data_IF_304034507836
#
_entry.id   IF_304034507836
#
_cell.length_a   1.000
_cell.length_b   1.000
_cell.length_c   1.000
_cell.angle_alpha   90.00
_cell.angle_beta   90.00
_cell.angle_gamma   90.00
#
_symmetry.space_group_name_H-M   'P 1'
#
loop_
_entity.id
_entity.type
_entity.pdbx_description
1 polymer ?
#
# COMPACT_ATOMS: atom_id res chain seq x y z
N UNK A 1 5.63 46.14 -1.50
CA UNK A 1 6.16 45.22 -0.90
C UNK A 1 6.63 43.95 -1.57
N UNK A 2 7.23 43.27 -2.27
CA UNK A 2 6.67 42.47 -3.00
C UNK A 2 7.44 41.44 -2.33
N UNK A 3 6.67 40.64 -1.60
CA UNK A 3 7.13 38.89 -1.05
C UNK A 3 7.34 38.18 -2.28
N UNK A 4 8.58 38.25 -2.28
CA UNK A 4 9.31 36.96 -3.38
C UNK A 4 9.18 35.67 -2.20
N UNK A 5 8.27 35.42 -2.25
CA UNK A 5 8.62 33.47 -2.00
C UNK A 5 9.22 32.81 -3.32
N UNK A 6 10.88 33.40 -3.43
CA UNK A 6 11.34 32.64 -4.18
C UNK A 6 11.68 31.25 -3.50
N UNK A 7 10.23 30.36 -3.41
CA UNK A 7 10.07 29.39 -2.60
C UNK A 7 11.64 27.86 -3.49
N UNK A 8 12.47 28.29 -2.74
CA UNK A 8 13.43 27.07 -3.28
C UNK A 8 12.60 26.15 -2.87
N UNK A 9 12.29 25.14 -3.62
CA UNK A 9 11.74 24.05 -3.94
C UNK A 9 12.98 23.06 -4.03
N UNK A 10 13.57 23.11 -2.71
CA UNK A 10 14.84 21.95 -2.78
C UNK A 10 14.35 20.24 -2.84
N UNK A 11 14.57 19.73 -4.00
CA UNK A 11 14.14 18.71 -4.19
C UNK A 11 14.73 17.43 -2.95
N UNK A 12 14.29 17.59 -1.84
CA UNK A 12 14.84 17.46 -0.53
C UNK A 12 15.86 15.57 -0.80
N UNK A 13 15.04 14.95 -1.80
CA UNK A 13 15.86 13.76 -2.66
C UNK A 13 16.83 14.03 -3.52
N UNK A 14 17.87 15.38 -3.98
CA UNK A 14 18.79 15.40 -4.62
C UNK A 14 19.63 15.72 -4.34
N UNK A 15 19.86 15.92 -2.76
CA UNK A 15 21.00 16.55 -1.84
C UNK A 15 22.30 15.98 -1.92
N UNK A 16 23.11 16.66 -2.62
CA UNK A 16 24.70 16.14 -2.59
C UNK A 16 25.12 15.91 -0.81
N UNK A 17 26.37 14.90 -0.95
CA UNK A 17 27.04 14.26 0.45
C UNK A 17 27.32 15.81 0.83
N UNK A 18 27.69 16.26 2.32
CA UNK A 18 28.51 17.21 2.96
C UNK A 18 28.06 18.31 2.99
N UNK A 19 26.47 18.28 2.96
CA UNK A 19 25.81 19.67 3.73
C UNK A 19 24.57 19.03 4.81
N UNK A 20 24.30 19.83 5.76
CA UNK A 20 22.86 19.43 6.63
C UNK A 20 21.75 18.92 5.73
N UNK A 21 21.68 19.20 4.99
CA UNK A 21 20.95 18.76 3.62
C UNK A 21 21.15 17.38 3.26
N UNK A 22 22.44 16.57 3.68
CA UNK A 22 22.44 15.26 3.40
C UNK A 22 22.15 14.57 4.45
N UNK A 23 21.71 15.00 5.90
CA UNK A 23 21.72 14.54 7.03
C UNK A 23 20.03 14.55 7.11
N UNK A 24 19.84 15.19 6.64
CA UNK A 24 18.05 15.09 6.00
C UNK A 24 17.79 14.04 5.39
N UNK A 25 18.24 14.21 4.20
CA UNK A 25 18.00 12.92 3.12
C UNK A 25 18.06 11.36 4.01
N UNK A 26 19.64 11.21 4.23
CA UNK A 26 19.32 10.21 5.17
C UNK A 26 18.63 9.13 6.06
N UNK A 27 17.92 10.65 6.90
CA UNK A 27 17.01 10.55 7.88
C UNK A 27 15.52 10.43 7.09
N UNK A 28 15.42 10.73 6.11
CA UNK A 28 13.91 10.55 4.92
C UNK A 28 13.86 9.45 4.58
N UNK A 29 15.53 8.80 4.26
CA UNK A 29 15.36 7.66 3.67
C UNK A 29 15.13 6.57 4.81
N UNK A 30 15.46 6.31 5.88
CA UNK A 30 15.26 5.75 7.03
C UNK A 30 13.89 5.91 7.32
N UNK A 31 13.39 6.94 7.66
CA UNK A 31 11.73 6.97 8.25
C UNK A 31 11.18 6.35 6.41
N UNK A 32 11.31 6.07 5.94
CA UNK A 32 10.42 6.00 4.77
C UNK A 32 10.68 4.33 4.45
N UNK A 33 12.18 3.96 5.00
CA UNK A 33 12.22 2.24 4.90
C UNK A 33 11.63 2.23 6.20
N UNK A 34 11.18 2.70 7.64
CA UNK A 34 11.03 2.10 8.43
C UNK A 34 9.42 1.82 7.72
N UNK A 35 8.53 3.22 7.36
CA UNK A 35 6.90 3.36 6.50
C UNK A 35 7.08 2.27 6.03
N UNK A 36 7.53 0.97 5.25
CA UNK A 36 7.63 0.35 4.53
C UNK A 36 6.81 -1.13 5.06
N UNK A 37 7.98 -1.14 6.51
CA UNK A 37 7.96 -1.95 7.71
C UNK A 37 6.16 -2.02 7.95
N UNK A 38 5.59 -1.22 7.74
CA UNK A 38 4.46 -0.80 8.05
C UNK A 38 3.46 -1.04 7.27
N UNK A 39 3.92 -1.84 5.98
CA UNK A 39 2.94 -1.92 5.19
C UNK A 39 2.49 -0.81 4.08
N UNK A 40 3.50 0.31 3.93
CA UNK A 40 2.99 0.91 2.99
C UNK A 40 4.22 0.77 1.94
N UNK A 41 3.51 1.72 0.78
CA UNK A 41 4.68 1.02 -0.33
C UNK A 41 5.67 2.61 -0.43
N UNK A 42 6.73 2.36 -1.35
CA UNK A 42 7.38 3.41 -1.48
C UNK A 42 6.67 4.87 -1.63
N UNK A 43 5.54 4.94 -2.74
CA UNK A 43 5.11 6.31 -3.18
C UNK A 43 4.33 6.72 -1.71
N UNK A 44 3.77 5.16 -1.38
CA UNK A 44 2.32 6.33 -0.17
C UNK A 44 3.42 6.74 0.70
N UNK A 45 4.52 5.90 1.06
CA UNK A 45 5.14 6.71 2.13
C UNK A 45 5.86 7.86 1.90
N UNK A 46 6.13 8.21 0.30
CA UNK A 46 7.07 9.55 -0.10
C UNK A 46 5.48 10.52 -0.55
N UNK A 47 4.61 10.42 -0.16
CA UNK A 47 3.89 11.50 -0.20
C UNK A 47 3.38 11.43 1.28
N UNK A 48 2.99 10.63 2.24
CA UNK A 48 2.47 10.98 3.35
C UNK A 48 3.76 11.70 3.83
N UNK A 49 4.50 11.32 3.95
CA UNK A 49 6.00 12.77 4.33
C UNK A 49 5.95 13.30 4.07
N UNK A 50 5.21 13.68 2.60
CA UNK A 50 5.38 15.05 1.60
C UNK A 50 4.27 16.05 2.51
N UNK A 51 3.02 15.45 2.61
CA UNK A 51 1.99 15.89 3.17
C UNK A 51 2.18 16.46 4.95
N UNK A 52 2.81 15.64 5.79
CA UNK A 52 3.64 15.71 6.95
C UNK A 52 4.31 16.74 7.11
N UNK A 53 5.31 17.03 6.45
CA UNK A 53 6.22 18.27 6.48
C UNK A 53 5.69 19.35 5.91
N UNK A 54 5.09 19.60 4.78
CA UNK A 54 4.50 20.69 4.27
C UNK A 54 3.14 20.87 4.34
N UNK A 55 2.61 20.22 5.04
CA UNK A 55 0.80 20.54 5.62
C UNK A 55 0.02 19.80 4.23
N UNK A 56 -0.70 20.48 4.51
CA UNK A 56 -2.44 20.12 3.37
C UNK A 56 -1.73 21.05 1.99
N UNK A 57 -1.86 20.14 1.11
CA UNK A 57 -1.63 20.51 -0.11
C UNK A 57 -2.70 19.47 -1.03
N UNK A 58 -3.15 20.28 -2.04
CA UNK A 58 -4.11 19.11 -3.34
C UNK A 58 -2.90 18.51 -4.10
N UNK A 59 -3.95 17.91 -4.71
CA UNK A 59 -3.23 16.44 -5.57
C UNK A 59 -1.95 17.21 -6.85
N UNK A 60 -2.43 18.18 -7.69
CA UNK A 60 -1.76 18.65 -8.25
C UNK A 60 -0.47 19.27 -7.76
N UNK A 61 -0.25 19.73 -6.35
CA UNK A 61 0.98 20.35 -5.83
C UNK A 61 1.89 19.06 -5.82
N UNK A 62 1.52 17.79 -4.82
CA UNK A 62 1.66 16.58 -4.63
C UNK A 62 2.37 15.79 -6.10
N UNK A 63 1.73 15.24 -6.85
CA UNK A 63 2.46 14.80 -7.79
C UNK A 63 3.96 15.78 -8.86
N UNK A 64 3.56 17.22 -8.70
CA UNK A 64 4.51 17.60 -9.54
C UNK A 64 5.77 18.39 -7.99
N UNK A 65 5.30 18.36 -6.98
CA UNK A 65 6.51 18.12 -5.94
C UNK A 65 7.56 16.76 -6.23
N UNK A 66 6.73 15.23 -6.13
CA UNK A 66 7.41 14.25 -6.10
C UNK A 66 7.23 13.53 -7.13
N UNK A 67 7.09 14.39 -8.64
CA UNK A 67 7.54 13.63 -10.08
C UNK A 67 6.56 12.33 -9.99
N UNK A 68 5.53 12.28 -9.42
CA UNK A 68 4.49 11.17 -9.89
C UNK A 68 3.27 11.10 -11.12
N UNK A 69 3.07 10.15 -11.56
CA UNK A 69 2.41 10.15 -12.48
C UNK A 69 0.83 10.88 -11.89
N UNK A 70 0.25 11.63 -12.88
CA UNK A 70 -0.98 12.09 -12.08
C UNK A 70 -1.50 11.05 -11.57
N UNK A 71 -2.34 10.42 -12.44
CA UNK A 71 -3.28 8.99 -11.73
C UNK A 71 -2.76 7.81 -10.67
N UNK A 72 -1.87 7.63 -10.73
CA UNK A 72 -0.78 7.21 -9.55
C UNK A 72 -1.14 7.91 -8.24
N UNK A 73 -1.17 8.95 -8.30
CA UNK A 73 -0.91 10.00 -7.11
C UNK A 73 -2.74 10.25 -6.75
N UNK A 74 -3.62 10.43 -7.33
CA UNK A 74 -4.88 10.35 -7.02
C UNK A 74 -5.42 8.43 -6.34
N UNK A 75 -4.28 7.77 -6.96
CA UNK A 75 -5.18 6.60 -6.09
C UNK A 75 -4.42 6.42 -5.12
N UNK A 76 -2.89 6.75 -4.86
CA UNK A 76 -2.70 6.57 -3.44
C UNK A 76 -3.25 7.73 -2.67
N UNK A 77 -3.39 8.83 -2.88
CA UNK A 77 -3.91 9.98 -2.03
C UNK A 77 -5.36 9.00 -1.63
N UNK A 78 -6.09 8.47 -2.53
CA UNK A 78 -7.78 7.90 -2.25
C UNK A 78 -7.13 6.53 -0.87
N UNK A 79 -6.23 5.53 -1.51
CA UNK A 79 -6.06 4.63 -0.70
C UNK A 79 -5.17 4.99 0.77
N UNK A 80 -4.33 6.27 0.68
CA UNK A 80 -4.30 6.66 1.92
C UNK A 80 -5.43 7.38 3.32
N UNK A 81 -6.21 7.96 2.64
CA UNK A 81 -7.36 8.72 2.92
C UNK A 81 -8.68 6.97 3.40
N UNK A 82 -8.63 6.14 2.41
CA UNK A 82 -9.15 4.98 3.16
C UNK A 82 -8.74 4.13 4.21
N UNK A 83 -7.35 4.11 3.96
CA UNK A 83 -6.75 3.65 5.41
C UNK A 83 -6.45 4.69 6.59
N UNK A 84 -7.28 5.72 6.89
CA UNK A 84 -7.31 6.38 7.90
C UNK A 84 -6.26 7.37 7.76
N UNK A 85 -4.87 7.68 7.28
CA UNK A 85 -3.73 8.06 7.81
C UNK A 85 -3.20 9.20 7.30
N UNK A 86 -4.37 9.94 6.03
CA UNK A 86 -4.78 10.75 5.56
C UNK A 86 -6.06 11.54 5.61
N UNK A 87 -6.48 12.83 5.86
CA UNK A 87 -8.07 13.05 5.36
C UNK A 87 -7.85 14.38 4.35
N UNK A 88 -8.46 14.55 3.91
CA UNK A 88 -9.28 15.32 2.62
C UNK A 88 -10.32 16.30 3.25
N UNK A 89 -9.77 17.31 3.22
CA UNK A 89 -10.62 18.66 3.14
C UNK A 89 -11.32 19.13 1.71
N UNK A 90 -12.33 18.81 1.99
CA UNK A 90 -13.65 19.60 0.82
C UNK A 90 -13.50 20.81 0.39
N UNK A 91 -12.18 21.11 -0.17
CA UNK A 91 -11.93 22.71 -0.53
C UNK A 91 -11.62 22.97 -2.24
N UNK A 92 -12.01 23.74 -2.36
CA UNK A 92 -11.28 24.20 -4.33
C UNK A 92 -10.00 24.46 -4.13
N UNK A 93 -9.03 23.70 -4.67
CA UNK A 93 -9.27 22.29 -5.08
C UNK A 93 -9.20 21.53 -3.06
N UNK A 94 -9.57 20.01 -3.54
CA UNK A 94 -9.70 19.48 -2.48
C UNK A 94 -7.86 19.60 -1.99
N UNK A 95 -8.23 19.57 -1.03
CA UNK A 95 -6.41 19.35 0.46
C UNK A 95 -6.86 18.22 0.94
N UNK A 96 -5.18 17.67 0.94
CA UNK A 96 -5.00 16.57 1.84
C UNK A 96 -3.91 16.59 3.01
N UNK A 97 -4.05 16.20 3.84
CA UNK A 97 -3.41 16.27 5.08
C UNK A 97 -2.93 14.97 5.70
N UNK A 98 -1.60 15.03 6.06
CA UNK A 98 -1.43 13.73 6.86
C UNK A 98 -1.75 13.70 8.13
N UNK A 99 -2.15 12.63 8.59
CA UNK A 99 -2.11 12.46 9.91
C UNK A 99 -0.91 12.85 11.11
N UNK A 100 -1.15 13.06 12.41
CA UNK A 100 0.51 13.15 12.90
C UNK A 100 1.38 11.60 12.92
N UNK A 101 2.18 11.02 13.02
CA UNK A 101 2.82 10.45 12.86
C UNK A 101 2.38 9.06 13.50
N UNK A 102 2.29 9.08 14.72
CA UNK A 102 1.70 8.59 16.17
C UNK A 102 0.54 7.85 16.16
N UNK A 103 -0.02 8.71 15.57
CA UNK A 103 -1.80 8.13 15.31
C UNK A 103 -1.46 6.96 13.98
N UNK A 104 -1.07 7.60 13.04
CA UNK A 104 -0.80 7.22 11.70
C UNK A 104 -0.21 5.87 12.00
N UNK A 105 1.15 5.60 12.64
CA UNK A 105 0.62 3.82 13.61
C UNK A 105 0.82 3.31 14.46
N UNK A 106 -0.58 3.87 15.05
CA UNK A 106 -1.46 3.40 15.91
C UNK A 106 -2.35 2.65 14.71
N UNK A 107 -2.35 3.44 14.13
CA UNK A 107 -4.07 3.19 12.68
C UNK A 107 -3.37 1.45 12.12
N UNK A 108 -2.31 1.84 12.00
CA UNK A 108 -1.46 0.51 10.84
C UNK A 108 -1.33 -0.42 11.58
N UNK A 109 -0.87 -0.36 12.65
CA UNK A 109 -0.68 -1.24 14.06
C UNK A 109 -1.96 -2.28 14.16
N UNK A 110 -3.37 -1.38 14.65
CA UNK A 110 -4.66 -1.79 14.80
C UNK A 110 -4.49 -2.34 13.78
N UNK A 111 -4.64 -2.00 12.51
CA UNK A 111 -5.20 -3.02 11.34
C UNK A 111 -5.05 -4.10 10.76
N UNK A 112 -3.48 -4.44 11.17
CA UNK A 112 -3.36 -5.35 10.87
C UNK A 112 -3.22 -6.26 12.83
N UNK A 113 -3.66 -5.88 13.51
CA UNK A 113 -4.35 -6.81 14.92
C UNK A 113 -5.18 -7.24 14.17
N UNK A 114 -6.64 -6.36 13.41
CA UNK A 114 -7.84 -6.65 13.42
C UNK A 114 -8.20 -8.09 11.98
N UNK A 115 -6.52 -7.67 11.55
CA UNK A 115 -6.62 -8.94 9.79
C UNK A 115 -6.13 -10.32 10.88
N UNK A 116 -5.03 -10.27 11.85
CA UNK A 116 -4.87 -11.28 12.42
C UNK A 116 -5.60 -11.91 13.33
N UNK A 117 -6.68 -11.29 14.18
CA UNK A 117 -7.73 -12.21 14.97
C UNK A 117 -8.73 -12.48 13.81
N UNK A 118 -9.40 -12.16 12.46
CA UNK A 118 -9.59 -12.38 11.33
C UNK A 118 -9.08 -13.76 11.27
N UNK A 119 -8.07 -13.81 10.74
CA UNK A 119 -7.20 -14.72 10.08
C UNK A 119 -7.71 -16.04 11.64
N UNK A 120 -7.34 -15.82 12.55
CA UNK A 120 -7.33 -16.78 13.66
C UNK A 120 -8.82 -16.82 13.90
N UNK A 121 -9.96 -16.05 13.14
CA UNK A 121 -11.12 -17.06 13.46
C UNK A 121 -11.22 -18.25 11.66
N UNK A 122 -10.75 -17.37 10.99
CA UNK A 122 -11.25 -18.31 9.75
C UNK A 122 -10.38 -19.86 9.77
N UNK A 123 -9.13 -19.57 10.70
CA UNK A 123 -8.38 -20.65 10.58
C UNK A 123 -9.30 -21.51 11.78
N UNK A 124 -9.77 -21.12 12.07
CA UNK A 124 -10.71 -22.28 13.44
C UNK A 124 -12.16 -22.76 12.23
N UNK A 125 -12.65 -22.03 11.75
CA UNK A 125 -13.83 -22.53 10.78
C UNK A 125 -12.98 -23.09 9.50
N UNK A 126 -12.25 -22.66 9.52
CA UNK A 126 -11.62 -23.51 7.91
C UNK A 126 -11.80 -24.94 8.81
N UNK A 127 -10.72 -25.21 10.01
CA UNK A 127 -10.89 -26.84 10.29
C UNK A 127 -11.59 -27.69 10.61
N UNK A 128 -12.72 -26.63 10.83
CA UNK A 128 -14.44 -27.38 11.57
C UNK A 128 -14.97 -28.21 9.91
N UNK A 129 -14.81 -26.81 8.89
CA UNK A 129 -15.08 -27.24 7.51
C UNK A 129 -14.07 -28.59 7.08
N UNK A 130 -12.59 -28.60 7.02
CA UNK A 130 -12.19 -29.78 6.71
C UNK A 130 -12.37 -30.91 7.53
N UNK A 131 -12.97 -30.73 8.52
CA UNK A 131 -13.57 -32.12 9.02
C UNK A 131 -14.52 -33.02 8.63
N UNK A 132 -15.48 -31.86 7.83
CA UNK A 132 -16.53 -32.14 7.40
C UNK A 132 -16.84 -32.72 5.92
N UNK A 133 -15.43 -32.36 5.37
CA UNK A 133 -14.83 -33.26 4.34
C UNK A 133 -14.70 -34.50 4.29
N UNK A 134 -15.23 -35.38 3.46
CA UNK A 134 -15.35 -37.15 3.73
C UNK A 134 -13.69 -37.03 3.16
N UNK A 135 -12.91 -38.36 4.29
CA UNK A 135 -11.82 -38.68 3.38
C UNK A 135 -11.72 -39.81 2.30
N UNK A 136 -12.76 -40.19 1.66
CA UNK A 136 -12.49 -40.91 0.62
C UNK A 136 -12.81 -39.94 -0.46
N UNK A 137 -12.94 -38.69 -0.57
CA UNK A 137 -12.80 -38.02 -1.70
C UNK A 137 -11.32 -37.17 -1.85
N UNK A 138 -10.64 -37.74 -0.77
CA UNK A 138 -9.17 -37.15 -0.86
C UNK A 138 -8.68 -38.35 -1.41
N UNK A 139 -8.81 -39.40 -0.97
CA UNK A 139 -8.30 -40.61 -1.78
C UNK A 139 -7.99 -40.80 -3.41
N UNK A 140 -9.56 -40.17 -4.21
CA UNK A 140 -9.47 -40.24 -5.30
C UNK A 140 -8.50 -39.03 -5.99
N UNK A 141 -8.44 -38.25 -5.02
CA UNK A 141 -7.72 -37.47 -5.98
C UNK A 141 -6.03 -37.60 -6.13
N UNK A 142 -5.73 -38.89 -5.48
CA UNK A 142 -4.61 -39.46 -5.45
C UNK A 142 -4.30 -40.49 -6.27
N UNK A 143 -5.21 -40.86 -7.21
CA UNK A 143 -5.56 -41.87 -8.46
C UNK A 143 -4.82 -41.04 -9.60
N UNK A 144 -4.15 -40.66 -10.06
CA UNK A 144 -3.52 -39.91 -10.89
C UNK A 144 -3.65 -40.34 -12.15
N UNK A 145 -4.18 -42.23 -12.63
CA UNK A 145 -4.16 -42.50 -13.97
C UNK A 145 -5.38 -42.39 -14.27
N UNK A 146 -6.72 -42.49 -13.85
CA UNK A 146 -8.26 -42.25 -13.63
C UNK A 146 -8.21 -40.55 -14.57
N UNK A 147 -7.57 -39.59 -14.10
CA UNK A 147 -7.66 -38.48 -14.52
C UNK A 147 -7.19 -38.00 -16.15
N UNK A 148 -5.83 -38.67 -15.95
CA UNK A 148 -5.76 -38.94 -17.58
C UNK A 148 -6.63 -39.51 -18.84
N UNK A 149 -6.88 -40.43 -18.72
CA UNK A 149 -7.87 -41.39 -19.30
C UNK A 149 -9.60 -40.51 -19.45
N UNK A 150 -9.73 -39.63 -18.72
CA UNK A 150 -11.25 -38.61 -18.64
C UNK A 150 -10.56 -37.73 -19.80
N UNK A 151 -9.50 -37.09 -19.75
CA UNK A 151 -8.63 -35.87 -20.30
C UNK A 151 -8.83 -35.90 -21.68
N UNK A 152 -8.34 -37.92 -22.12
CA UNK A 152 -7.90 -38.25 -23.36
C UNK A 152 -9.60 -38.31 -23.96
N UNK A 153 -10.93 -38.61 -23.40
CA UNK A 153 -12.10 -39.07 -23.60
C UNK A 153 -12.90 -37.49 -23.59
N UNK A 154 -12.45 -36.34 -23.37
CA UNK A 154 -12.89 -35.08 -23.92
C UNK A 154 -12.20 -34.17 -24.78
N UNK A 155 -11.03 -34.89 -25.56
CA UNK A 155 -10.51 -34.19 -26.13
C UNK A 155 -11.32 -34.26 -27.65
N UNK A 156 -11.80 -33.68 -28.34
CA UNK A 156 -11.95 -33.91 -29.53
C UNK A 156 -10.70 -35.11 -30.32
N UNK A 157 -11.14 -35.97 -30.82
CA UNK A 157 -9.97 -36.21 -31.70
C UNK A 157 -10.48 -35.95 -33.20
N UNK A 158 -9.51 -35.30 -33.55
CA UNK A 158 -9.40 -34.77 -35.25
C UNK A 158 -8.83 -36.09 -35.45
N UNK A 159 -9.90 -36.35 -36.46
CA UNK A 159 -9.53 -37.59 -37.33
C UNK A 159 -9.63 -36.35 -38.71
N UNK A 160 -8.33 -37.00 -39.70
CA UNK A 160 -7.91 -36.40 -40.50
C UNK A 160 -8.98 -37.26 -41.58
#
# INVERSE_FOLDING_TARGET
MKDTDDGLQINLFDAKPGAALYEYKLNLQKVTEQLLKFGLTSNQAKIYIYLGKYGPRSAPEVFKALQLPRTETYFILNVLESRGIVTAELSSPTKYSALPLDQTLSTLVNTEKEKLDTLEQQKKDLIELWDKVPSMLLKQTKQKPKKCKLFKEMMPTHKD
#
